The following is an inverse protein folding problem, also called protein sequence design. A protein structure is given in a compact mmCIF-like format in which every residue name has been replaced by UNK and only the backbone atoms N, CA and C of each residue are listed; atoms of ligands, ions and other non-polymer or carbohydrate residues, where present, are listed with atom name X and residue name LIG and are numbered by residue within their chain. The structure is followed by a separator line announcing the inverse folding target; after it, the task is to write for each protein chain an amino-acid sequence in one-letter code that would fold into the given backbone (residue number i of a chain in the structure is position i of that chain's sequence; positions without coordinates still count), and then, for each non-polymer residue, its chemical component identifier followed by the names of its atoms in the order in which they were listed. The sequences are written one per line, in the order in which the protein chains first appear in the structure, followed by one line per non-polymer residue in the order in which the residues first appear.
data_IF_346515247789
#
_entry.id   IF_346515247789
#
_cell.length_a   1.000
_cell.length_b   1.000
_cell.length_c   1.000
_cell.angle_alpha   90.00
_cell.angle_beta   90.00
_cell.angle_gamma   90.00
#
_symmetry.space_group_name_H-M   'P 1'
#
loop_
_entity.id
_entity.type
_entity.pdbx_description
1 polymer ?
#
# COMPACT_ATOMS: atom_id res chain seq x y z
N UNK A 1 16.15 7.53 -19.21
CA UNK A 1 15.59 6.65 -18.15
C UNK A 1 16.18 5.18 -18.96
N UNK A 2 17.34 4.92 -18.42
CA UNK A 2 17.97 3.50 -18.69
C UNK A 2 16.94 2.86 -18.07
N UNK A 3 17.26 1.17 -18.74
CA UNK A 3 16.31 0.17 -18.02
C UNK A 3 16.49 -0.14 -16.44
N UNK A 4 15.74 0.13 -15.75
CA UNK A 4 15.61 -0.79 -14.48
C UNK A 4 16.50 0.40 -13.45
N UNK A 5 16.32 1.76 -13.73
CA UNK A 5 17.46 2.54 -13.07
C UNK A 5 15.66 3.09 -12.28
N UNK A 6 14.41 2.60 -12.24
CA UNK A 6 13.49 2.94 -11.29
C UNK A 6 12.91 1.45 -10.84
N UNK A 7 12.36 1.70 -9.71
CA UNK A 7 10.86 0.72 -8.50
C UNK A 7 10.07 1.85 -8.32
N UNK A 8 9.04 0.86 -8.01
CA UNK A 8 7.89 1.44 -7.85
C UNK A 8 7.25 1.03 -5.91
N UNK A 9 6.72 2.10 -5.35
CA UNK A 9 6.24 1.23 -3.87
C UNK A 9 4.91 1.86 -4.19
N UNK A 10 4.24 0.42 -3.49
CA UNK A 10 2.76 0.55 -3.57
C UNK A 10 2.32 1.01 -2.25
N UNK A 11 0.97 1.51 -2.09
CA UNK A 11 0.46 1.81 -0.69
C UNK A 11 -0.81 0.99 -1.27
N UNK A 12 -1.70 1.20 0.19
CA UNK A 12 -3.26 0.11 -0.40
C UNK A 12 -4.43 0.97 -1.34
N UNK A 13 -3.67 2.35 -1.87
CA UNK A 13 -4.45 3.62 -2.48
C UNK A 13 -4.29 2.39 -4.32
N UNK A 14 -2.72 2.34 -4.15
CA UNK A 14 -3.26 0.96 -5.98
C UNK A 14 -4.10 -0.01 -5.99
N UNK A 15 -4.27 -0.63 -4.86
CA UNK A 15 -5.12 -1.40 -4.99
C UNK A 15 -6.82 -1.43 -5.35
N UNK A 16 -6.96 0.09 -5.07
CA UNK A 16 -8.49 0.85 -4.52
C UNK A 16 -9.14 0.09 -6.26
N UNK A 17 -9.07 0.23 -7.12
CA UNK A 17 -9.38 -0.02 -8.81
C UNK A 17 -9.67 -1.30 -9.01
N UNK A 18 -8.90 -1.99 -7.75
CA UNK A 18 -8.95 -3.37 -8.01
C UNK A 18 -10.03 -3.79 -7.12
N UNK A 19 -10.33 -3.14 -6.69
CA UNK A 19 -11.60 -3.39 -5.61
C UNK A 19 -11.52 -3.63 -3.62
N UNK A 20 -9.86 -3.60 -3.38
CA UNK A 20 -9.58 -3.84 -2.42
C UNK A 20 -9.82 -1.99 -1.72
N UNK A 21 -10.73 -2.16 -0.23
CA UNK A 21 -10.09 -0.80 0.51
C UNK A 21 -9.30 -0.39 0.63
N UNK A 22 -8.98 1.14 1.04
CA UNK A 22 -7.96 1.06 1.88
C UNK A 22 -8.11 1.61 3.36
N UNK A 23 -6.84 1.47 3.95
CA UNK A 23 -7.16 1.73 5.32
C UNK A 23 -7.94 2.52 6.18
N UNK A 24 -7.69 3.80 5.14
CA UNK A 24 -9.31 5.01 5.77
C UNK A 24 -10.57 4.61 5.09
N UNK A 25 -10.99 3.39 4.04
CA UNK A 25 -11.82 3.27 4.05
C UNK A 25 -12.47 2.10 4.53
N UNK A 26 -11.49 1.22 5.34
CA UNK A 26 -11.91 0.41 6.50
C UNK A 26 -11.96 1.18 7.92
N UNK A 27 -11.31 2.05 8.44
CA UNK A 27 -11.64 3.03 9.32
C UNK A 27 -13.33 3.23 9.54
N UNK A 28 -14.19 3.46 8.72
CA UNK A 28 -15.47 4.23 8.48
C UNK A 28 -16.08 2.54 8.38
N UNK A 29 -15.41 1.38 8.09
CA UNK A 29 -16.58 0.62 7.61
C UNK A 29 -16.47 -0.09 8.96
N UNK A 30 -15.15 0.24 10.08
CA UNK A 30 -15.50 -0.13 11.30
C UNK A 30 -16.43 0.38 12.70
N UNK A 31 -16.02 1.95 12.48
CA UNK A 31 -16.91 3.00 13.10
C UNK A 31 -18.41 2.33 12.71
N UNK A 32 -18.94 2.10 11.70
CA UNK A 32 -20.03 1.65 11.12
C UNK A 32 -20.32 0.43 11.87
N UNK A 33 -19.60 -0.85 11.71
CA UNK A 33 -20.06 -2.12 12.69
C UNK A 33 -20.38 -1.61 14.55
N UNK A 34 -18.77 -0.89 14.72
CA UNK A 34 -19.26 -0.71 16.28
C UNK A 34 -21.08 0.04 16.39
N UNK A 35 -20.93 1.41 15.75
CA UNK A 35 -21.90 2.13 16.14
C UNK A 35 -23.64 1.29 16.02
N UNK A 36 -23.76 0.68 14.67
CA UNK A 36 -24.68 -0.07 14.47
C UNK A 36 -24.77 -1.58 15.46
N UNK A 37 -23.76 -2.12 15.84
CA UNK A 37 -23.98 -3.00 17.17
C UNK A 37 -24.26 -2.26 18.10
N UNK A 38 -23.74 -1.52 18.94
CA UNK A 38 -24.07 -0.50 20.06
C UNK A 38 -25.48 0.01 20.03
N UNK A 39 -26.12 0.63 18.64
CA UNK A 39 -27.45 1.29 19.23
C UNK A 39 -28.21 -0.03 18.27
N UNK A 40 -28.34 -0.90 18.19
CA UNK A 40 -29.01 -2.19 17.56
C UNK A 40 -29.69 -1.44 16.42
N UNK A 41 -29.11 -1.01 15.65
CA UNK A 41 -29.34 -0.71 14.21
C UNK A 41 -28.63 -1.85 13.24
N UNK A 42 -29.22 -1.99 11.77
CA UNK A 42 -29.07 -2.45 11.18
C UNK A 42 -28.14 -1.69 9.67
N UNK A 43 -26.90 -2.49 9.62
CA UNK A 43 -25.73 -2.13 8.69
C UNK A 43 -26.14 -1.25 7.27
N UNK A 44 -27.49 -1.74 7.18
CA UNK A 44 -27.95 -1.30 5.70
C UNK A 44 -28.72 0.19 5.73
N UNK A 45 -28.43 0.94 6.72
CA UNK A 45 -28.77 2.03 6.85
C UNK A 45 -27.93 2.94 6.51
N UNK A 46 -26.70 2.27 6.89
CA UNK A 46 -24.84 3.14 6.31
C UNK A 46 -24.42 2.58 5.52
N UNK A 47 -25.12 2.14 4.67
CA UNK A 47 -24.32 0.96 3.37
C UNK A 47 -23.34 1.94 2.67
N UNK A 48 -24.02 3.55 2.81
CA UNK A 48 -23.03 4.37 1.94
C UNK A 48 -21.87 5.17 3.05
N UNK A 49 -20.67 4.61 2.93
CA UNK A 49 -19.86 5.14 4.16
C UNK A 49 -19.35 6.15 3.00
N UNK A 50 -19.35 6.78 2.19
CA UNK A 50 -18.93 7.92 1.44
C UNK A 50 -19.63 8.98 1.72
N UNK A 51 -20.73 9.15 1.77
CA UNK A 51 -21.64 10.39 2.30
C UNK A 51 -21.04 10.76 3.49
N UNK A 52 -20.93 12.13 3.32
CA UNK A 52 -20.30 13.19 3.75
C UNK A 52 -21.52 12.54 5.29
N UNK A 53 -22.79 12.77 5.32
CA UNK A 53 -23.79 13.06 6.19
C UNK A 53 -23.23 11.67 6.91
N UNK A 54 -23.07 10.65 6.52
CA UNK A 54 -23.02 9.37 7.25
C UNK A 54 -21.53 9.61 8.24
N UNK A 55 -20.73 9.83 7.37
CA UNK A 55 -18.82 10.06 8.11
C UNK A 55 -19.53 10.86 9.36
N UNK A 56 -19.99 11.94 9.26
CA UNK A 56 -20.12 13.05 10.46
C UNK A 56 -21.16 12.72 11.37
N UNK A 57 -21.89 12.17 11.05
CA UNK A 57 -22.92 11.26 11.98
C UNK A 57 -22.11 10.40 13.26
N UNK A 58 -21.21 9.38 12.34
CA UNK A 58 -20.43 8.26 12.88
C UNK A 58 -19.28 8.88 13.88
N UNK A 59 -18.92 10.04 13.39
CA UNK A 59 -17.99 10.61 13.98
C UNK A 59 -18.10 10.95 14.91
N UNK A 60 -19.70 11.91 15.07
CA UNK A 60 -19.69 13.29 16.18
C UNK A 60 -20.02 12.03 17.21
N UNK A 61 -20.97 10.83 16.83
CA UNK A 61 -21.17 9.23 17.86
C UNK A 61 -19.67 9.27 18.82
N UNK A 62 -18.74 8.81 18.02
CA UNK A 62 -17.16 8.48 18.88
C UNK A 62 -16.73 9.75 19.43
N UNK A 63 -16.92 10.93 19.10
CA UNK A 63 -16.60 12.02 19.55
C UNK A 63 -16.97 12.25 20.77
N UNK A 64 -18.47 12.07 21.31
CA UNK A 64 -19.40 12.39 22.00
C UNK A 64 -19.10 11.26 22.93
N UNK A 65 -18.98 10.05 22.66
CA UNK A 65 -18.71 9.02 23.38
C UNK A 65 -17.66 9.10 24.46
N UNK A 66 -16.54 9.50 23.70
CA UNK A 66 -15.23 9.53 24.55
C UNK A 66 -14.17 8.02 24.48
N UNK A 67 -13.06 8.24 24.77
CA UNK A 67 -12.46 7.00 24.78
C UNK A 67 -11.83 6.37 23.24
N UNK A 68 -12.79 7.45 21.84
CA UNK A 68 -12.33 6.65 20.99
C UNK A 68 -10.92 7.55 20.24
N UNK A 69 -10.11 7.35 19.43
CA UNK A 69 -9.50 8.44 18.73
C UNK A 69 -10.21 9.12 17.80
N UNK A 70 -9.70 10.25 17.57
CA UNK A 70 -10.38 11.60 16.71
C UNK A 70 -10.22 11.36 15.28
N UNK A 71 -10.89 11.50 14.33
CA UNK A 71 -10.78 11.53 12.98
C UNK A 71 -9.29 12.16 12.71
N UNK A 72 -8.49 11.30 11.77
CA UNK A 72 -7.24 11.84 11.37
C UNK A 72 -6.35 11.56 12.19
N UNK A 73 -6.17 10.28 13.55
CA UNK A 73 -5.13 10.35 14.62
C UNK A 73 -4.63 9.15 13.50
N UNK A 74 -2.96 9.15 13.97
CA UNK A 74 -2.45 7.97 13.95
C UNK A 74 -2.60 6.61 13.94
N UNK A 75 -3.00 6.76 15.16
CA UNK A 75 -3.79 5.02 15.61
C UNK A 75 -5.11 4.64 15.29
N UNK A 76 -5.37 5.89 14.25
CA UNK A 76 -7.34 5.42 14.41
C UNK A 76 -7.76 3.89 13.60
N UNK A 77 -7.13 3.42 12.71
CA UNK A 77 -7.04 2.43 11.95
C UNK A 77 -6.77 1.70 12.80
N UNK A 78 -5.43 1.27 13.52
CA UNK A 78 -4.84 0.31 14.59
C UNK A 78 -6.50 -0.29 15.56
N UNK A 79 -6.56 1.19 16.00
CA UNK A 79 -7.63 1.54 17.19
C UNK A 79 -8.70 0.54 16.70
N UNK A 80 -10.07 1.29 16.11
CA UNK A 80 -10.94 0.67 15.35
C UNK A 80 -11.01 -0.94 14.77
N UNK A 81 -9.71 -1.17 14.25
CA UNK A 81 -9.75 -2.42 13.55
C UNK A 81 -9.73 -3.69 15.07
N UNK A 82 -9.07 -3.13 16.13
CA UNK A 82 -8.86 -3.65 17.12
C UNK A 82 -10.35 -4.01 18.31
N UNK A 83 -10.90 -3.10 18.41
CA UNK A 83 -12.23 -2.79 18.38
C UNK A 83 -13.27 -3.61 17.97
N UNK A 84 -13.25 -3.71 16.42
CA UNK A 84 -13.97 -4.78 16.04
C UNK A 84 -13.57 -6.36 16.27
N UNK A 85 -12.56 -6.47 15.62
CA UNK A 85 -12.04 -8.15 15.94
C UNK A 85 -10.84 -8.07 17.01
N UNK A 86 -10.50 -8.88 18.14
CA UNK A 86 -10.15 -8.63 19.20
C UNK A 86 -8.98 -9.75 19.12
N UNK A 87 -9.22 -10.57 18.13
CA UNK A 87 -8.26 -11.88 18.50
C UNK A 87 -7.33 -11.51 17.40
N UNK A 88 -6.20 -12.41 16.89
CA UNK A 88 -5.27 -12.01 15.96
C UNK A 88 -5.69 -12.94 14.16
N UNK A 89 -6.51 -13.75 14.93
CA UNK A 89 -6.70 -14.61 13.80
C UNK A 89 -7.91 -14.33 13.21
N UNK A 90 -8.76 -13.47 14.12
CA UNK A 90 -10.16 -12.60 13.54
C UNK A 90 -9.61 -11.56 12.71
N UNK A 91 -8.86 -10.83 12.57
CA UNK A 91 -7.98 -9.72 12.13
C UNK A 91 -7.54 -10.79 10.90
N UNK A 92 -6.84 -11.88 10.86
CA UNK A 92 -5.90 -11.97 9.46
C UNK A 92 -7.39 -12.45 8.64
N UNK A 93 -7.84 -13.60 8.91
CA UNK A 93 -9.82 -13.69 8.52
C UNK A 93 -10.15 -12.53 7.42
N UNK A 94 -10.69 -11.42 8.26
CA UNK A 94 -10.64 -10.13 7.68
C UNK A 94 -10.04 -9.53 6.31
N UNK A 95 -8.68 -9.54 6.95
CA UNK A 95 -7.93 -9.19 5.76
C UNK A 95 -7.79 -10.02 4.89
N UNK A 96 -7.81 -11.28 4.79
CA UNK A 96 -7.89 -12.23 3.71
C UNK A 96 -9.24 -12.35 2.82
N UNK A 97 -10.33 -12.17 3.71
CA UNK A 97 -11.46 -11.83 2.88
C UNK A 97 -11.75 -10.43 1.84
N UNK A 98 -11.01 -9.44 2.70
CA UNK A 98 -10.46 -8.56 1.65
C UNK A 98 -9.60 -7.97 0.59
N UNK A 99 -8.57 -8.89 0.91
CA UNK A 99 -7.98 -8.91 -0.42
C UNK A 99 -7.19 -10.55 -0.80
N UNK A 100 -8.26 -11.40 -0.99
CA UNK A 100 -8.38 -12.38 -1.95
C UNK A 100 -9.32 -12.08 -2.97
N UNK A 101 -9.19 -12.52 -4.58
CA UNK A 101 -10.47 -12.98 -5.54
C UNK A 101 -10.54 -11.63 -5.89
N UNK A 102 -9.73 -10.82 -6.12
CA UNK A 102 -9.05 -9.74 -6.70
C UNK A 102 -8.61 -9.75 -7.82
N UNK A 103 -8.92 -9.35 -9.02
CA UNK A 103 -8.43 -8.59 -10.74
C UNK A 103 -7.24 -7.73 -10.13
N UNK A 104 -6.33 -8.18 -10.96
CA UNK A 104 -5.71 -6.49 -10.95
C UNK A 104 -5.98 -5.61 -11.85
N UNK A 105 -6.32 -4.53 -12.02
CA UNK A 105 -6.20 -3.30 -12.62
C UNK A 105 -5.44 -2.98 -13.60
N UNK A 106 -6.36 -2.37 -14.53
CA UNK A 106 -5.05 -2.11 -15.85
C UNK A 106 -3.76 -1.43 -15.31
N UNK A 107 -3.69 -0.27 -14.29
CA UNK A 107 -2.37 -0.56 -13.75
C UNK A 107 -1.27 -1.27 -12.88
N UNK A 108 -2.24 -2.34 -12.56
CA UNK A 108 -1.22 -3.20 -12.21
C UNK A 108 -0.80 -3.95 -13.56
N UNK A 109 -1.81 -3.98 -14.43
CA UNK A 109 -1.34 -4.63 -15.98
C UNK A 109 -0.06 -4.08 -16.42
N UNK A 110 -0.13 -2.65 -16.55
CA UNK A 110 0.96 -1.86 -17.09
C UNK A 110 2.29 -2.08 -16.34
N UNK A 111 2.15 -2.09 -15.22
CA UNK A 111 2.99 -2.29 -14.07
C UNK A 111 3.92 -3.88 -14.45
N UNK A 112 3.05 -4.51 -14.33
CA UNK A 112 3.52 -5.96 -14.78
C UNK A 112 4.12 -6.11 -16.19
N UNK A 113 3.73 -5.56 -17.20
CA UNK A 113 4.62 -5.10 -18.34
C UNK A 113 5.86 -4.47 -18.34
N UNK A 114 5.78 -3.44 -17.16
CA UNK A 114 7.21 -2.61 -17.52
C UNK A 114 8.60 -3.53 -16.63
N UNK A 115 7.92 -4.44 -15.82
CA UNK A 115 8.64 -4.89 -14.96
C UNK A 115 9.22 -6.76 -15.58
N UNK A 116 8.36 -7.44 -16.64
CA UNK A 116 8.81 -8.11 -17.71
C UNK A 116 9.54 -7.68 -18.99
N UNK A 117 9.34 -6.60 -19.20
CA UNK A 117 10.52 -5.70 -19.85
C UNK A 117 11.65 -5.12 -19.62
N UNK A 118 11.78 -5.35 -17.99
CA UNK A 118 13.19 -4.87 -17.15
C UNK A 118 12.98 -3.42 -17.06
N UNK A 119 11.85 -3.07 -17.32
CA UNK A 119 12.06 -1.16 -17.39
C UNK A 119 11.69 -0.91 -15.94
N UNK A 120 10.99 -1.86 -14.75
CA UNK A 120 11.29 -1.51 -13.67
C UNK A 120 11.80 -3.17 -12.72
N UNK A 121 12.47 -2.75 -11.89
CA UNK A 121 13.19 -3.77 -11.16
C UNK A 121 12.53 -4.23 -10.20
N UNK A 122 12.21 -3.37 -9.32
CA UNK A 122 11.41 -4.24 -8.27
C UNK A 122 9.91 -3.22 -7.50
N UNK A 123 8.99 -3.87 -7.17
CA UNK A 123 8.17 -3.13 -6.75
C UNK A 123 8.00 -3.40 -5.11
N UNK A 124 7.64 -2.55 -4.37
CA UNK A 124 7.45 -2.65 -2.99
C UNK A 124 6.22 -2.72 -2.71
N UNK A 125 6.03 -3.00 -1.62
CA UNK A 125 4.15 -3.11 -0.96
C UNK A 125 4.38 -2.95 0.09
N UNK A 126 3.13 -2.03 0.60
CA UNK A 126 3.01 -2.87 2.69
C UNK A 126 1.38 -3.39 2.16
N UNK A 127 1.02 -3.12 0.72
CA UNK A 127 -0.71 -4.48 0.99
C UNK A 127 -0.10 -5.75 0.97
N UNK A 128 -0.95 -6.26 1.34
CA UNK A 128 -1.25 -7.72 1.60
C UNK A 128 -1.80 -8.39 0.87
N UNK A 129 -2.15 -7.76 -0.62
CA UNK A 129 -2.94 -8.36 -1.91
C UNK A 129 -1.56 -9.10 -2.59
N UNK A 130 -2.12 -9.42 -3.75
CA UNK A 130 -1.02 -10.61 -4.73
C UNK A 130 -1.53 -10.15 -5.84
N UNK A 131 -1.60 -8.38 -6.21
CA UNK A 131 -2.21 -8.35 -7.27
C UNK A 131 -1.03 -7.88 -8.65
N UNK A 132 -0.14 -7.28 -7.84
CA UNK A 132 1.28 -7.05 -8.95
C UNK A 132 1.64 -8.65 -9.70
N UNK A 133 1.91 -9.87 -8.16
CA UNK A 133 2.42 -10.77 -8.79
C UNK A 133 1.09 -11.77 -9.59
N UNK A 134 0.07 -11.53 -9.61
CA UNK A 134 -1.35 -12.07 -10.44
C UNK A 134 -1.24 -11.07 -12.14
N UNK A 135 -0.82 -9.94 -12.24
CA UNK A 135 -0.83 -9.45 -13.07
C UNK A 135 0.60 -9.88 -13.57
N UNK A 136 1.66 -10.32 -12.98
CA UNK A 136 2.81 -10.89 -14.12
C UNK A 136 2.29 -11.93 -14.30
N UNK A 137 1.93 -13.08 -14.17
CA UNK A 137 1.29 -13.99 -14.09
C UNK A 137 0.38 -14.32 -15.27
N UNK A 138 -0.75 -13.26 -15.51
CA UNK A 138 -1.30 -13.41 -16.12
C UNK A 138 -0.96 -13.10 -17.90
N UNK A 139 0.29 -12.02 -17.65
CA UNK A 139 1.13 -11.24 -18.69
C UNK A 139 2.11 -12.28 -19.49
N UNK A 140 2.68 -13.22 -18.82
CA UNK A 140 4.18 -14.13 -18.87
C UNK A 140 4.00 -14.99 -17.73
N UNK A 141 3.38 -16.10 -17.90
CA UNK A 141 3.01 -17.26 -16.67
C UNK A 141 4.57 -17.79 -16.30
N UNK A 142 5.55 -17.59 -17.34
CA UNK A 142 6.82 -18.17 -17.55
C UNK A 142 7.90 -17.04 -16.50
N UNK A 143 7.38 -16.05 -16.27
CA UNK A 143 8.19 -15.03 -15.85
C UNK A 143 8.83 -15.42 -14.14
N UNK A 144 10.36 -15.39 -14.10
CA UNK A 144 10.60 -15.40 -12.89
C UNK A 144 10.51 -14.64 -12.45
N UNK A 145 10.02 -14.22 -10.80
CA UNK A 145 9.90 -13.51 -9.95
C UNK A 145 10.29 -13.54 -8.58
N UNK A 146 11.06 -12.50 -8.07
CA UNK A 146 11.21 -13.00 -6.70
C UNK A 146 10.43 -12.21 -5.59
N UNK A 147 9.77 -12.92 -4.59
CA UNK A 147 9.11 -11.94 -3.62
C UNK A 147 9.52 -12.53 -2.33
N UNK A 148 9.96 -10.93 -1.98
CA UNK A 148 10.51 -10.53 -0.92
C UNK A 148 9.74 -10.75 0.03
N UNK A 149 9.64 -11.08 1.14
CA UNK A 149 8.76 -10.93 2.50
C UNK A 149 9.69 -10.89 4.12
N UNK A 150 9.23 -10.38 5.62
CA UNK A 150 10.15 -10.84 6.73
C UNK A 150 10.23 -12.64 6.30
N UNK A 151 9.16 -13.08 6.24
CA UNK A 151 9.78 -14.75 6.72
C UNK A 151 11.05 -15.07 5.46
N UNK A 152 11.52 -14.45 4.56
CA UNK A 152 12.50 -15.10 3.57
C UNK A 152 13.73 -14.48 3.65
N UNK A 153 13.67 -13.23 4.93
CA UNK A 153 14.75 -12.24 4.71
C UNK A 153 15.67 -12.76 4.36
N UNK A 154 16.53 -13.53 5.27
CA UNK A 154 17.69 -14.36 5.47
C UNK A 154 18.23 -14.53 3.85
N UNK A 155 17.31 -14.78 3.15
CA UNK A 155 17.54 -15.40 1.87
C UNK A 155 17.94 -14.42 0.54
N UNK A 156 17.34 -12.95 1.60
CA UNK A 156 17.40 -12.03 0.13
C UNK A 156 18.16 -11.67 -0.49
N UNK A 157 19.47 -12.03 0.82
CA UNK A 157 21.12 -11.39 -0.35
C UNK A 157 21.51 -12.57 -1.31
N UNK A 158 20.61 -13.36 -1.68
CA UNK A 158 21.15 -14.56 -2.71
C UNK A 158 20.27 -14.26 -4.12
N UNK A 159 19.56 -13.43 -3.71
CA UNK A 159 18.19 -13.14 -4.63
C UNK A 159 19.06 -12.42 -6.09
N UNK A 160 19.00 -13.49 -6.96
CA UNK A 160 19.48 -13.14 -8.40
C UNK A 160 19.50 -12.15 -8.94
N UNK A 161 19.73 -10.51 -8.74
CA UNK A 161 19.54 -9.50 -9.42
C UNK A 161 19.33 -9.35 -10.84
N UNK A 162 18.99 -10.42 -11.64
CA UNK A 162 18.81 -10.55 -12.89
C UNK A 162 17.12 -10.91 -13.16
N UNK A 163 16.51 -11.42 -12.16
CA UNK A 163 15.31 -11.00 -11.95
C UNK A 163 14.16 -9.85 -11.11
N UNK A 164 12.98 -9.54 -11.57
CA UNK A 164 11.74 -8.82 -11.13
C UNK A 164 11.80 -8.95 -10.06
N UNK A 165 11.40 -8.32 -9.18
CA UNK A 165 11.15 -8.75 -7.47
C UNK A 165 9.84 -8.17 -7.47
N UNK A 166 9.09 -8.47 -6.16
CA UNK A 166 7.75 -7.60 -5.51
C UNK A 166 8.26 -7.86 -3.67
N UNK A 167 8.11 -6.93 -3.14
CA UNK A 167 8.55 -6.74 -1.98
C UNK A 167 7.73 -6.61 -0.99
N UNK A 168 7.42 -6.96 0.18
CA UNK A 168 6.61 -6.61 1.27
C UNK A 168 6.80 -6.44 2.10
N UNK A 169 6.83 -5.37 2.61
CA UNK A 169 7.65 -4.90 3.82
C UNK A 169 6.37 -5.21 4.95
N UNK A 170 5.54 -5.25 4.67
CA UNK A 170 4.34 -5.69 6.02
C UNK A 170 4.47 -7.28 6.17
N UNK A 171 5.03 -7.96 5.26
CA UNK A 171 4.91 -8.99 4.90
C UNK A 171 3.75 -9.66 4.24
N UNK A 172 3.62 -10.99 4.29
CA UNK A 172 1.93 -11.89 3.40
C UNK A 172 1.69 -12.24 4.62
N UNK A 173 0.59 -11.68 4.70
CA UNK A 173 -0.88 -11.82 5.68
C UNK A 173 -1.19 -13.40 6.25
N UNK A 174 -0.37 -14.18 5.17
CA UNK A 174 -0.74 -15.80 4.83
C UNK A 174 0.26 -16.32 5.96
N UNK A 175 1.85 -15.94 6.01
CA UNK A 175 2.30 -16.53 7.04
C UNK A 175 3.54 -15.82 7.58
N UNK A 176 3.17 -14.75 7.87
CA UNK A 176 3.57 -13.80 8.65
C UNK A 176 2.75 -13.35 9.52
N UNK A 177 3.29 -12.67 10.99
CA UNK A 177 2.55 -11.65 11.88
C UNK A 177 1.81 -10.65 11.14
N UNK A 178 0.22 -10.36 11.51
CA UNK A 178 -0.33 -9.13 11.26
C UNK A 178 0.16 -7.69 11.34
N UNK A 179 0.47 -6.91 10.95
CA UNK A 179 1.69 -5.69 11.38
C UNK A 179 0.15 -4.91 10.50
N UNK A 180 -1.43 -4.79 11.76
CA UNK A 180 -2.22 -3.61 11.40
C UNK A 180 -2.89 -3.39 12.91
N UNK A 181 -2.00 -3.67 13.90
CA UNK A 181 -2.26 -2.78 14.98
C UNK A 181 -0.93 -2.26 15.48
N UNK A 182 -0.93 -1.39 16.67
CA UNK A 182 0.12 -0.70 17.01
C UNK A 182 1.02 -1.65 17.99
N UNK A 183 0.28 -2.66 18.63
CA UNK A 183 1.40 -3.85 19.26
C UNK A 183 2.00 -4.71 18.08
N UNK A 184 1.01 -4.79 17.14
CA UNK A 184 1.43 -5.84 15.73
C UNK A 184 2.41 -5.13 14.42
N UNK A 185 2.61 -3.97 14.65
CA UNK A 185 3.79 -3.33 13.66
C UNK A 185 4.71 -3.88 14.37
N UNK A 186 5.70 -4.17 14.30
CA UNK A 186 7.14 -5.16 14.76
C UNK A 186 7.86 -3.86 13.63
N UNK A 187 8.94 -2.96 14.61
CA UNK A 187 10.39 -3.13 13.14
C UNK A 187 10.59 -3.78 12.54
N UNK A 188 10.64 -3.23 11.26
CA UNK A 188 11.18 -4.02 10.22
C UNK A 188 11.96 -4.44 10.18
N UNK A 189 11.97 -5.75 9.83
CA UNK A 189 13.33 -7.05 9.38
C UNK A 189 14.16 -5.91 9.15
N UNK A 190 15.59 -6.15 10.27
CA UNK A 190 16.66 -5.80 9.89
C UNK A 190 17.60 -6.01 8.85
N UNK A 191 17.24 -6.97 8.01
CA UNK A 191 17.65 -7.57 6.99
C UNK A 191 16.46 -6.67 5.42
N UNK A 192 15.93 -6.63 6.07
CA UNK A 192 14.78 -6.38 4.84
C UNK A 192 15.06 -4.58 4.56
N UNK A 193 15.28 -3.76 5.68
CA UNK A 193 15.64 -2.97 6.02
C UNK A 193 17.00 -2.09 5.25
N UNK A 194 18.10 -2.93 5.78
CA UNK A 194 19.13 -2.94 4.45
C UNK A 194 19.15 -3.29 3.22
N UNK A 195 18.02 -4.34 3.12
CA UNK A 195 18.07 -4.51 1.62
C UNK A 195 17.87 -3.64 0.95
N UNK A 196 16.29 -2.75 1.64
CA UNK A 196 15.53 -1.81 1.14
C UNK A 196 16.65 -0.36 0.81
N UNK A 197 17.43 0.22 1.64
CA UNK A 197 18.43 1.13 1.88
C UNK A 197 19.33 0.45 0.51
N UNK A 198 19.94 -0.76 0.34
CA UNK A 198 20.92 -1.01 -0.44
C UNK A 198 20.35 -1.10 -2.42
N UNK A 199 19.33 -1.64 -2.18
CA UNK A 199 18.41 -1.06 -3.16
C UNK A 199 18.24 -0.32 -4.17
N UNK A 200 17.83 1.08 -2.99
CA UNK A 200 17.79 2.14 -3.90
C UNK A 200 18.70 3.31 -3.96
N UNK A 201 19.86 2.72 -3.37
CA UNK A 201 20.99 3.46 -3.85
C UNK A 201 21.28 4.02 -5.18
N UNK A 202 21.13 5.13 -5.65
CA UNK A 202 21.42 5.66 -7.17
C UNK A 202 20.25 5.03 -7.70
N UNK A 203 18.90 4.98 -7.36
CA UNK A 203 18.06 4.65 -8.08
C UNK A 203 16.85 5.71 -8.05
N UNK A 204 15.51 6.02 -8.89
CA UNK A 204 14.49 6.57 -8.68
C UNK A 204 13.24 5.69 -7.90
N UNK A 205 12.64 6.41 -6.80
CA UNK A 205 11.00 5.50 -6.86
C UNK A 205 9.86 6.00 -6.87
N UNK A 206 9.20 5.85 -7.06
CA UNK A 206 7.82 6.52 -7.51
C UNK A 206 6.71 5.78 -6.57
N UNK A 207 6.29 6.56 -5.69
CA UNK A 207 5.39 6.26 -4.64
C UNK A 207 3.94 6.75 -5.15
N UNK A 208 3.34 5.36 -4.99
CA UNK A 208 2.27 5.61 -5.95
C UNK A 208 0.75 4.91 -4.43
N UNK A 209 -0.48 5.32 -4.44
CA UNK A 209 -1.28 5.42 -3.38
C UNK A 209 -1.20 5.21 -1.74
N UNK A 210 0.33 5.72 -1.27
CA UNK A 210 0.54 5.83 0.03
C UNK A 210 0.42 7.08 0.56
N UNK A 211 -0.24 6.75 2.02
CA UNK A 211 -1.57 7.57 2.68
C UNK A 211 -0.20 8.20 3.58
N UNK A 212 0.74 7.73 3.84
CA UNK A 212 1.56 8.36 4.88
C UNK A 212 1.78 7.94 6.42
N UNK A 213 0.59 7.11 6.93
CA UNK A 213 0.25 6.85 8.25
C UNK A 213 1.33 5.82 8.93
N UNK A 214 1.78 5.39 7.99
CA UNK A 214 2.83 4.29 8.68
C UNK A 214 4.09 4.70 9.02
N UNK A 215 4.72 4.79 10.25
CA UNK A 215 5.57 5.64 10.63
C UNK A 215 7.22 4.66 10.44
N UNK A 216 6.88 3.42 10.47
CA UNK A 216 8.11 2.46 10.15
C UNK A 216 8.74 2.64 8.65
N UNK A 217 7.97 3.01 7.14
CA UNK A 217 8.05 3.35 6.53
C UNK A 217 8.33 4.69 5.81
N UNK A 218 7.85 5.47 6.86
CA UNK A 218 8.43 6.89 6.92
C UNK A 218 9.80 7.62 7.35
N UNK A 219 9.86 6.23 8.90
CA UNK A 219 11.51 6.28 8.42
C UNK A 219 12.28 5.95 7.74
N UNK A 220 11.44 4.99 7.22
CA UNK A 220 12.98 4.22 5.85
C UNK A 220 13.30 5.42 4.44
N UNK A 221 12.00 6.24 4.38
CA UNK A 221 11.95 7.32 3.32
C UNK A 221 13.07 8.50 4.15
N UNK A 222 12.96 8.63 5.22
CA UNK A 222 13.68 10.04 6.07
C UNK A 222 15.37 9.17 5.33
N UNK A 223 15.57 7.84 6.04
CA UNK A 223 16.96 7.45 5.66
C UNK A 223 17.08 7.23 4.02
N UNK A 224 16.72 6.68 3.35
CA UNK A 224 16.46 7.14 1.82
C UNK A 224 17.14 8.41 1.43
N UNK A 225 16.18 9.20 2.00
CA UNK A 225 16.38 10.68 1.88
C UNK A 225 17.81 11.52 2.09
N UNK A 226 18.19 10.95 3.19
CA UNK A 226 19.76 11.41 4.23
C UNK A 226 20.89 10.44 3.25
N UNK A 227 20.66 9.40 2.72
CA UNK A 227 21.50 8.52 2.54
C UNK A 227 21.99 8.88 0.61
N UNK A 228 20.86 9.39 0.02
CA UNK A 228 20.99 9.29 -1.62
C UNK A 228 21.39 11.04 -1.78
N UNK A 229 22.42 10.80 -3.19
CA UNK A 229 22.68 12.13 -3.71
C UNK A 229 21.92 12.76 -4.03
N UNK A 230 22.20 14.35 -4.52
CA UNK A 230 20.97 14.99 -5.27
C UNK A 230 20.58 14.52 -6.58
N UNK A 231 21.01 13.42 -6.77
CA UNK A 231 20.14 12.90 -8.34
C UNK A 231 19.00 12.25 -7.95
N UNK A 232 18.61 11.58 -6.98
CA UNK A 232 17.21 11.02 -6.49
C UNK A 232 16.21 11.41 -6.16
N UNK A 233 14.99 11.47 -7.27
CA UNK A 233 14.25 12.03 -7.88
C UNK A 233 12.64 11.31 -7.12
N UNK A 234 12.43 11.95 -6.27
CA UNK A 234 11.05 11.59 -4.87
C UNK A 234 9.98 12.05 -5.56
N UNK A 235 8.96 11.33 -5.80
CA UNK A 235 7.27 11.44 -6.35
C UNK A 235 6.67 11.14 -5.55
N UNK A 236 6.31 11.81 -4.61
CA UNK A 236 4.86 11.22 -3.84
C UNK A 236 3.70 12.34 -4.65
N UNK A 237 2.65 10.76 -4.90
CA UNK A 237 1.53 11.62 -5.50
C UNK A 237 0.24 11.03 -4.75
N UNK A 238 -0.25 11.58 -3.73
CA UNK A 238 -1.36 11.66 -2.99
C UNK A 238 -2.57 11.95 -3.34
N UNK A 239 -3.17 12.90 -4.07
CA UNK A 239 -4.07 13.07 -4.71
C UNK A 239 -4.21 13.26 -6.29
N UNK A 240 -5.24 13.41 -7.14
CA UNK A 240 -5.24 12.94 -8.79
C UNK A 240 -5.33 14.42 -9.32
N UNK A 241 -5.49 15.61 -8.30
CA UNK A 241 -5.96 17.12 -8.98
C UNK A 241 -4.49 18.12 -8.87
N UNK A 242 -4.00 17.85 -7.95
CA UNK A 242 -3.08 19.41 -7.38
C UNK A 242 -1.48 19.15 -8.41
N UNK A 243 -1.17 17.92 -8.98
CA UNK A 243 0.13 17.63 -9.46
C UNK A 243 0.31 18.09 -10.09
N UNK A 244 -0.41 18.03 -11.27
CA UNK A 244 -0.57 17.93 -12.92
C UNK A 244 0.34 19.05 -13.12
N UNK A 245 0.27 20.01 -12.76
CA UNK A 245 1.10 21.42 -13.01
C UNK A 245 2.69 21.30 -13.01
N UNK A 246 2.96 20.79 -11.43
CA UNK A 246 4.31 20.28 -11.67
C UNK A 246 4.77 19.37 -11.76
N UNK A 247 4.49 18.29 -12.22
CA UNK A 247 4.48 17.20 -13.14
C UNK A 247 4.83 17.94 -14.59
N UNK A 248 4.25 18.68 -15.13
CA UNK A 248 4.52 19.23 -16.25
C UNK A 248 6.11 19.59 -16.61
N UNK A 249 6.62 20.30 -15.32
CA UNK A 249 7.85 21.23 -15.32
C UNK A 249 9.68 20.13 -15.27
N UNK A 250 8.80 18.76 -14.88
CA UNK A 250 10.52 18.05 -14.75
C UNK A 250 10.50 16.94 -15.80
N UNK A 251 9.49 16.92 -16.80
CA UNK A 251 9.41 15.51 -17.68
C UNK A 251 9.45 15.95 -19.34
N UNK A 252 10.12 15.35 -19.79
CA UNK A 252 10.60 15.63 -21.39
C UNK A 252 9.41 14.16 -22.13
N UNK A 253 9.62 14.09 -23.39
CA UNK A 253 8.37 13.16 -24.39
C UNK A 253 8.30 12.08 -24.51
N UNK A 254 9.17 11.30 -23.19
CA UNK A 254 9.05 9.92 -23.32
C UNK A 254 8.47 9.28 -22.25
N UNK A 255 8.29 10.00 -21.32
CA UNK A 255 7.09 9.24 -19.94
C UNK A 255 5.92 9.71 -20.12
N UNK A 256 4.99 9.59 -21.46
CA UNK A 256 3.45 9.59 -21.11
C UNK A 256 3.22 7.89 -20.59
N UNK A 257 4.15 6.76 -20.69
CA UNK A 257 3.90 6.22 -20.03
C UNK A 257 3.83 5.94 -18.64
N UNK A 258 4.39 6.62 -17.95
CA UNK A 258 4.17 6.50 -16.10
C UNK A 258 2.97 7.44 -15.67
N UNK A 259 2.72 8.31 -17.05
CA UNK A 259 1.34 9.18 -16.51
C UNK A 259 0.10 8.64 -16.48
N UNK A 260 0.55 7.50 -17.93
CA UNK A 260 -1.11 6.95 -17.55
C UNK A 260 -1.50 5.71 -16.64
N UNK A 261 0.17 5.13 -16.26
CA UNK A 261 -0.05 3.89 -15.14
C UNK A 261 -0.58 4.53 -14.03
N UNK A 262 0.14 5.87 -13.44
CA UNK A 262 -0.35 6.42 -12.22
C UNK A 262 -1.76 6.97 -12.45
N UNK A 263 -2.47 7.30 -13.76
CA UNK A 263 -3.73 7.51 -13.83
C UNK A 263 -4.53 6.51 -14.03
N UNK A 264 -3.92 5.28 -14.14
CA UNK A 264 -4.76 3.74 -13.89
C UNK A 264 -4.29 3.10 -12.80
N UNK A 265 -3.54 3.40 -12.21
CA UNK A 265 -3.77 2.73 -11.15
C UNK A 265 -4.47 4.21 -9.48
N UNK A 266 -4.46 5.30 -10.09
CA UNK A 266 -5.55 5.93 -9.30
C UNK A 266 -6.87 6.45 -9.74
N UNK A 267 -7.10 6.39 -10.77
CA UNK A 267 -8.12 6.72 -11.38
C UNK A 267 -9.59 6.38 -10.46
N UNK A 268 -10.11 7.29 -9.84
CA UNK A 268 -11.43 6.81 -9.19
C UNK A 268 -12.50 7.06 -10.17
#
# INVERSE_FOLDING_TARGET
MENGEVDFFLGAGASVNSGIPTGGDLIWFFKREIYCIENHISTEKFKDLKLPSTQKLLQDYFDKKGGYPPKYASNEYSFYFQECYNSCIARKRFIESKVTRHNPSLGYLCLADMMIENKVKRVWTTNFDALTETAINIINPQQELLICSSTNSDSIRNFNPTYPSVCKLHGDFRYDNLQNTEDELQKLESTLQEHWLHCLTNRGMIVIGYSGNDESIMILDILCKRTLSSSFKYLQLSKVKESIHSILLLISPKKMVLHAIFSLLLAR
#
